data_IF_592527221883
#
_entry.id   IF_592527221883
#
_cell.length_a   1.000
_cell.length_b   1.000
_cell.length_c   1.000
_cell.angle_alpha   90.00
_cell.angle_beta   90.00
_cell.angle_gamma   90.00
#
_symmetry.space_group_name_H-M   'P 1'
#
loop_
_entity.id
_entity.type
_entity.pdbx_description
1 polymer ?
#
# COMPACT_ATOMS: atom_id res chain seq x y z
N UNK A 1 16.45 6.12 -12.23
CA UNK A 1 15.24 6.09 -11.19
C UNK A 1 15.88 5.96 -9.64
N UNK A 2 16.15 7.14 -9.24
CA UNK A 2 16.51 6.38 -7.79
C UNK A 2 16.28 5.25 -6.66
N UNK A 3 16.79 4.47 -6.92
CA UNK A 3 16.38 3.38 -6.00
C UNK A 3 16.16 3.55 -4.19
N UNK A 4 15.08 3.71 -3.96
CA UNK A 4 14.65 4.09 -2.16
C UNK A 4 14.78 3.06 -1.68
N UNK A 5 16.04 2.93 -1.41
CA UNK A 5 16.54 1.86 0.17
C UNK A 5 15.71 1.97 1.30
N UNK A 6 14.27 1.26 0.98
CA UNK A 6 13.43 1.47 2.60
C UNK A 6 14.18 -0.01 3.31
N UNK A 7 14.27 0.38 4.86
CA UNK A 7 14.76 -0.27 5.38
C UNK A 7 13.92 -1.73 5.76
N UNK A 8 13.76 -3.46 5.72
CA UNK A 8 13.21 -4.05 6.54
C UNK A 8 13.02 -3.87 7.69
N UNK A 9 12.23 -4.39 8.56
CA UNK A 9 12.09 -4.90 10.06
C UNK A 9 11.79 -6.55 10.11
N UNK A 10 12.45 -7.68 10.89
CA UNK A 10 11.68 -8.67 11.22
C UNK A 10 11.46 -8.95 12.22
N UNK A 11 9.93 -9.48 11.77
CA UNK A 11 8.54 -9.58 13.01
C UNK A 11 9.28 -10.93 13.53
N UNK A 12 8.54 -11.30 14.55
CA UNK A 12 8.91 -12.40 15.59
C UNK A 12 8.45 -14.21 14.80
N UNK A 13 7.41 -13.86 14.07
CA UNK A 13 7.24 -14.99 12.84
C UNK A 13 8.83 -15.14 11.77
N UNK A 14 9.53 -14.54 12.00
CA UNK A 14 10.55 -14.49 11.07
C UNK A 14 10.29 -13.83 9.36
N UNK A 15 9.12 -13.11 9.34
CA UNK A 15 8.81 -12.37 8.17
C UNK A 15 9.45 -10.88 8.46
N UNK A 16 9.61 -10.22 6.67
CA UNK A 16 10.10 -9.04 6.51
C UNK A 16 8.77 -8.20 6.62
N UNK A 17 9.26 -7.21 7.21
CA UNK A 17 8.26 -5.91 6.70
C UNK A 17 9.01 -4.44 6.25
N UNK A 18 8.77 -4.05 5.62
CA UNK A 18 9.44 -2.75 5.19
C UNK A 18 8.93 -1.29 6.12
N UNK A 19 10.05 -0.80 6.59
CA UNK A 19 9.97 0.28 7.33
C UNK A 19 9.02 1.32 7.15
N UNK A 20 8.62 0.85 6.35
CA UNK A 20 7.59 2.71 5.32
C UNK A 20 6.55 1.48 4.94
N UNK A 21 5.78 2.25 4.79
CA UNK A 21 4.32 1.84 4.45
C UNK A 21 3.32 2.78 3.88
N UNK A 22 2.39 2.99 2.57
CA UNK A 22 1.37 3.78 2.63
C UNK A 22 0.24 3.37 3.06
N UNK A 23 -0.19 4.39 3.94
CA UNK A 23 -1.30 4.05 4.74
C UNK A 23 -2.58 4.43 3.24
N UNK A 24 -4.11 3.48 3.56
CA UNK A 24 -5.15 4.07 2.31
C UNK A 24 -6.06 4.48 3.14
N UNK A 25 -6.35 4.89 4.40
CA UNK A 25 -7.77 5.78 4.91
C UNK A 25 -7.61 6.94 4.58
N UNK A 26 -8.79 7.65 3.69
CA UNK A 26 -8.33 8.89 3.64
C UNK A 26 -9.41 10.22 4.35
N UNK A 27 -9.64 9.50 5.42
CA UNK A 27 -10.80 10.57 6.50
C UNK A 27 -11.94 10.05 6.31
N UNK A 28 -12.36 9.71 5.36
CA UNK A 28 -13.66 9.09 5.24
C UNK A 28 -13.71 7.78 4.36
N UNK A 29 -14.54 6.94 4.68
CA UNK A 29 -15.14 5.12 3.65
C UNK A 29 -15.34 6.12 1.86
N UNK A 30 -14.72 4.85 1.53
CA UNK A 30 -14.68 5.07 0.19
C UNK A 30 -14.39 6.17 -0.85
N UNK A 31 -12.89 6.32 -0.22
CA UNK A 31 -12.04 7.18 -1.09
C UNK A 31 -11.85 6.82 -2.59
N UNK A 32 -12.60 6.23 -3.53
CA UNK A 32 -12.58 6.20 -4.78
C UNK A 32 -11.01 6.49 -5.61
N UNK A 33 -11.29 6.29 -6.49
CA UNK A 33 -10.13 6.17 -7.59
C UNK A 33 -9.03 7.06 -6.82
N UNK A 34 -8.92 8.12 -6.19
CA UNK A 34 -7.98 9.03 -5.49
C UNK A 34 -7.05 7.61 -4.92
N UNK A 35 -7.83 6.76 -3.91
CA UNK A 35 -6.39 5.80 -3.52
C UNK A 35 -6.27 4.35 -4.71
N UNK A 36 -6.70 4.44 -5.67
CA UNK A 36 -6.36 3.58 -6.92
C UNK A 36 -5.12 4.48 -6.92
N UNK A 37 -5.76 5.85 -7.65
CA UNK A 37 -3.91 6.36 -8.23
C UNK A 37 -2.92 6.72 -7.05
N UNK A 38 -3.44 6.48 -5.89
CA UNK A 38 -1.98 6.79 -4.97
C UNK A 38 -1.36 5.42 -4.66
N UNK A 39 -2.21 4.74 -4.80
CA UNK A 39 -1.59 3.35 -4.34
C UNK A 39 -0.50 2.67 -5.71
N UNK A 40 -1.41 3.13 -7.15
CA UNK A 40 -0.64 2.95 -8.46
C UNK A 40 0.80 3.49 -8.73
N UNK A 41 0.44 4.66 -7.95
CA UNK A 41 1.93 5.93 -8.01
C UNK A 41 2.95 5.73 -6.90
N UNK A 42 2.34 5.22 -5.51
CA UNK A 42 3.30 4.68 -4.71
C UNK A 42 4.02 3.19 -5.03
N UNK A 43 3.13 2.23 -5.83
CA UNK A 43 4.20 0.89 -6.46
C UNK A 43 5.29 1.90 -7.44
N UNK A 44 4.67 2.64 -8.54
CA UNK A 44 6.00 3.20 -9.07
C UNK A 44 7.53 4.18 -8.49
N UNK A 45 6.72 4.15 -7.69
CA UNK A 45 8.03 5.11 -6.90
C UNK A 45 9.01 4.03 -5.91
N UNK A 46 8.36 2.51 -5.80
CA UNK A 46 9.20 1.88 -5.26
C UNK A 46 8.10 1.13 -3.34
N UNK A 47 7.47 1.56 -3.31
CA UNK A 47 6.35 1.22 -1.95
C UNK A 47 6.00 -0.15 -2.12
N UNK A 48 6.31 -1.15 -1.05
CA UNK A 48 5.99 -2.85 -1.28
C UNK A 48 5.34 -2.55 -0.01
N UNK A 49 4.95 -1.79 1.05
CA UNK A 49 4.09 -1.83 2.32
C UNK A 49 2.93 -0.88 2.10
N UNK A 50 1.56 -1.71 2.05
CA UNK A 50 0.13 -0.78 1.93
C UNK A 50 -0.56 -1.63 3.32
N UNK A 51 -0.95 -0.33 3.76
CA UNK A 51 -1.61 -0.50 4.75
C UNK A 51 -3.55 -0.44 4.53
N UNK A 52 -3.83 -1.53 5.26
CA UNK A 52 -5.68 -1.28 4.47
C UNK A 52 -6.60 -2.08 5.80
N UNK A 53 -7.78 -1.69 5.97
CA UNK A 53 -8.54 -2.28 7.04
C UNK A 53 -9.99 -2.38 6.21
N UNK A 54 -10.89 -3.51 6.03
CA UNK A 54 -12.38 -3.64 5.55
C UNK A 54 -13.04 -2.44 6.12
N UNK A 55 -12.88 -1.45 6.61
CA UNK A 55 -13.69 -0.17 7.57
C UNK A 55 -12.99 1.11 6.69
N UNK A 56 -12.17 0.74 5.59
CA UNK A 56 -11.90 1.84 4.88
C UNK A 56 -12.94 2.51 3.96
N UNK A 57 -13.86 0.94 3.61
CA UNK A 57 -14.75 1.66 2.23
C UNK A 57 -14.26 1.38 1.22
N UNK A 58 -12.76 1.00 0.79
CA UNK A 58 -12.13 1.22 -0.27
C UNK A 58 -12.78 -0.29 -0.99
N UNK A 59 -13.39 -0.75 -2.12
CA UNK A 59 -13.04 -1.25 -3.14
C UNK A 59 -12.15 -1.49 -3.55
N UNK A 60 -11.35 -1.88 -2.98
CA UNK A 60 -9.93 -2.86 -3.43
C UNK A 60 -11.24 -3.83 -4.57
N UNK A 61 -10.76 -3.90 -5.59
CA UNK A 61 -11.00 -4.75 -6.61
C UNK A 61 -9.38 -5.56 -6.10
N UNK A 62 -9.71 -7.09 -6.61
CA UNK A 62 -8.47 -7.63 -5.87
C UNK A 62 -7.26 -7.36 -6.89
N UNK A 63 -6.43 -7.41 -5.75
CA UNK A 63 -5.28 -6.65 -6.33
C UNK A 63 -4.49 -7.24 -7.50
N UNK A 64 -4.85 -8.30 -7.65
CA UNK A 64 -4.90 -9.35 -9.62
C UNK A 64 -5.79 -8.34 -10.60
N UNK A 65 -6.72 -7.94 -10.00
CA UNK A 65 -7.30 -6.99 -11.37
C UNK A 65 -6.87 -5.80 -11.79
N UNK A 66 -6.30 -5.36 -10.90
CA UNK A 66 -5.35 -3.61 -10.82
C UNK A 66 -3.83 -3.44 -11.22
N UNK A 67 -4.06 -4.98 -12.14
CA UNK A 67 -2.55 -5.12 -13.41
C UNK A 67 -1.42 -4.69 -12.31
N UNK A 68 -0.99 -5.02 -11.34
CA UNK A 68 0.31 -5.60 -10.80
C UNK A 68 0.90 -6.66 -11.16
#
# INVERSE_FOLDING_TARGET
MASINVPNFTLNNGKKMPGVGMGCWMGEPGGGEAVEIMCKNALKVGYRHFDTASGYGMVIRPFSEAGC
#
